data_IF_347781405469
#
_entry.id   IF_347781405469
#
_cell.length_a   1.000
_cell.length_b   1.000
_cell.length_c   1.000
_cell.angle_alpha   90.00
_cell.angle_beta   90.00
_cell.angle_gamma   90.00
#
_symmetry.space_group_name_H-M   'P 1'
#
loop_
_entity.id
_entity.type
_entity.pdbx_description
1 polymer ?
2 non-polymer ?
#
# COMPACT_ATOMS: atom_id res chain seq x y z
N UNK A 1 -1.60 3.59 -21.87
CA UNK A 1 -0.52 3.99 -20.91
C UNK A 1 -0.34 2.89 -19.85
N UNK A 2 0.74 2.11 -19.98
CA UNK A 2 1.01 1.00 -19.06
C UNK A 2 2.18 1.20 -18.11
N UNK A 3 2.67 2.44 -18.00
CA UNK A 3 3.79 2.74 -17.12
C UNK A 3 3.38 2.63 -15.68
N UNK A 4 4.32 2.19 -14.85
CA UNK A 4 4.07 2.02 -13.42
C UNK A 4 5.30 2.22 -12.53
N UNK A 5 5.04 2.65 -11.30
CA UNK A 5 6.07 2.84 -10.29
C UNK A 5 5.59 1.90 -9.20
N UNK A 6 6.48 1.05 -8.70
CA UNK A 6 6.05 0.09 -7.69
C UNK A 6 6.93 -0.02 -6.46
N UNK A 7 6.30 -0.52 -5.40
CA UNK A 7 6.93 -0.77 -4.12
C UNK A 7 6.43 -2.17 -3.79
N UNK A 8 7.36 -3.13 -3.77
CA UNK A 8 7.00 -4.51 -3.53
C UNK A 8 7.37 -5.08 -2.17
N UNK A 9 6.48 -5.94 -1.67
CA UNK A 9 6.68 -6.61 -0.41
C UNK A 9 7.09 -5.77 0.78
N UNK A 10 6.54 -4.57 0.92
CA UNK A 10 6.86 -3.75 2.07
C UNK A 10 6.28 -4.48 3.26
N UNK A 11 7.00 -4.48 4.37
CA UNK A 11 6.52 -5.20 5.54
C UNK A 11 6.50 -4.37 6.80
N UNK A 12 5.38 -4.44 7.51
CA UNK A 12 5.21 -3.67 8.72
C UNK A 12 4.60 -4.52 9.81
N UNK A 13 5.00 -4.26 11.05
CA UNK A 13 4.45 -4.98 12.18
C UNK A 13 3.39 -4.04 12.73
N UNK A 14 2.13 -4.46 12.64
CA UNK A 14 1.03 -3.64 13.12
C UNK A 14 0.03 -4.41 13.95
N UNK A 15 -0.96 -3.72 14.50
CA UNK A 15 -1.97 -4.36 15.35
C UNK A 15 -3.40 -4.37 14.83
N UNK A 16 -3.56 -4.32 13.51
CA UNK A 16 -4.88 -4.34 12.90
C UNK A 16 -5.48 -5.74 12.96
N UNK A 17 -6.80 -5.80 12.83
CA UNK A 17 -7.49 -7.07 12.87
C UNK A 17 -8.82 -6.93 13.60
N UNK A 18 -9.78 -7.77 13.23
CA UNK A 18 -11.11 -7.74 13.83
C UNK A 18 -11.21 -8.53 15.13
N UNK A 19 -10.15 -9.25 15.48
CA UNK A 19 -10.15 -10.03 16.72
C UNK A 19 -9.32 -9.33 17.79
N UNK A 20 -9.86 -9.24 19.00
CA UNK A 20 -9.18 -8.59 20.13
C UNK A 20 -7.74 -9.02 20.29
N UNK A 21 -7.53 -10.33 20.34
CA UNK A 21 -6.19 -10.88 20.50
C UNK A 21 -5.25 -10.33 19.42
N UNK A 22 -5.76 -10.24 18.20
CA UNK A 22 -4.99 -9.73 17.06
C UNK A 22 -4.37 -8.37 17.36
N UNK A 23 -5.19 -7.45 17.84
CA UNK A 23 -4.76 -6.10 18.15
C UNK A 23 -3.76 -6.04 19.31
N UNK A 24 -3.85 -7.01 20.22
CA UNK A 24 -2.97 -7.08 21.39
C UNK A 24 -1.55 -7.48 21.01
N UNK A 25 -1.44 -8.66 20.41
CA UNK A 25 -0.17 -9.24 19.99
C UNK A 25 0.41 -8.56 18.74
N UNK A 26 -0.41 -8.46 17.69
CA UNK A 26 0.02 -7.85 16.45
C UNK A 26 0.57 -8.86 15.46
N UNK A 27 1.01 -8.39 14.31
CA UNK A 27 1.57 -9.27 13.29
C UNK A 27 2.19 -8.48 12.14
N UNK A 28 2.81 -9.19 11.20
CA UNK A 28 3.42 -8.57 10.03
C UNK A 28 2.42 -8.51 8.85
N UNK A 29 2.27 -7.31 8.30
CA UNK A 29 1.38 -7.05 7.17
C UNK A 29 2.27 -6.78 5.97
N UNK A 30 2.07 -7.51 4.88
CA UNK A 30 2.87 -7.33 3.67
C UNK A 30 2.12 -6.39 2.74
N UNK A 31 2.83 -5.44 2.14
CA UNK A 31 2.16 -4.50 1.25
C UNK A 31 2.81 -4.29 -0.12
N UNK A 32 1.98 -4.35 -1.16
CA UNK A 32 2.42 -4.16 -2.54
C UNK A 32 1.69 -2.95 -3.09
N UNK A 33 2.43 -1.92 -3.49
CA UNK A 33 1.80 -0.72 -4.04
C UNK A 33 2.29 -0.43 -5.45
N UNK A 34 1.36 -0.41 -6.40
CA UNK A 34 1.68 -0.12 -7.80
C UNK A 34 0.88 1.10 -8.27
N UNK A 35 1.60 2.11 -8.74
CA UNK A 35 1.01 3.36 -9.21
C UNK A 35 1.08 3.54 -10.73
N UNK A 36 -0.04 3.91 -11.35
CA UNK A 36 -0.10 4.16 -12.79
C UNK A 36 0.37 5.60 -13.00
N UNK A 37 1.53 5.76 -13.62
CA UNK A 37 2.09 7.08 -13.83
C UNK A 37 2.82 7.10 -15.16
N UNK A 38 2.66 8.18 -15.91
CA UNK A 38 3.31 8.35 -17.21
C UNK A 38 4.77 8.68 -16.88
N UNK A 39 5.69 7.83 -17.31
CA UNK A 39 7.11 8.01 -17.02
C UNK A 39 8.00 8.42 -18.18
N UNK A 40 7.40 8.83 -19.30
CA UNK A 40 8.19 9.21 -20.46
C UNK A 40 8.91 10.55 -20.33
N UNK A 41 8.30 11.51 -19.63
CA UNK A 41 8.96 12.79 -19.46
C UNK A 41 10.15 12.60 -18.55
N UNK A 42 9.95 11.80 -17.49
CA UNK A 42 11.03 11.52 -16.55
C UNK A 42 12.08 10.67 -17.27
N UNK A 43 11.63 9.83 -18.19
CA UNK A 43 12.56 9.01 -18.94
C UNK A 43 13.37 9.86 -19.90
N UNK A 44 12.77 10.94 -20.38
CA UNK A 44 13.44 11.84 -21.30
C UNK A 44 14.32 12.81 -20.52
N UNK A 45 13.75 13.46 -19.51
CA UNK A 45 14.48 14.44 -18.71
C UNK A 45 15.50 13.93 -17.68
N UNK A 46 15.17 12.83 -17.00
CA UNK A 46 16.04 12.25 -15.96
C UNK A 46 15.94 13.05 -14.66
N UNK A 47 15.03 14.03 -14.66
CA UNK A 47 14.79 14.89 -13.51
C UNK A 47 13.80 14.22 -12.58
N UNK A 48 14.21 14.00 -11.33
CA UNK A 48 13.34 13.36 -10.36
C UNK A 48 12.03 14.13 -10.15
N UNK A 49 11.99 15.38 -10.63
CA UNK A 49 10.79 16.24 -10.49
C UNK A 49 9.70 16.01 -11.55
N UNK A 50 9.97 15.15 -12.54
CA UNK A 50 9.01 14.85 -13.59
C UNK A 50 8.36 13.48 -13.35
N UNK A 51 8.59 12.92 -12.17
CA UNK A 51 8.03 11.61 -11.81
C UNK A 51 7.63 11.62 -10.34
N UNK A 52 7.16 10.48 -9.84
CA UNK A 52 6.76 10.36 -8.45
C UNK A 52 7.87 9.65 -7.67
N UNK A 53 8.23 10.32 -6.58
CA UNK A 53 9.26 9.92 -5.61
C UNK A 53 8.74 8.77 -4.73
N UNK A 54 9.28 7.56 -4.92
CA UNK A 54 8.83 6.36 -4.14
C UNK A 54 9.17 6.40 -2.65
N UNK A 55 10.27 7.06 -2.28
CA UNK A 55 10.61 7.17 -0.87
C UNK A 55 9.46 7.79 -0.10
N UNK A 56 8.88 8.85 -0.66
CA UNK A 56 7.76 9.56 -0.07
C UNK A 56 6.55 8.64 0.00
N UNK A 57 6.39 7.80 -1.01
CA UNK A 57 5.26 6.88 -1.03
C UNK A 57 5.36 5.85 0.08
N UNK A 58 6.58 5.37 0.32
CA UNK A 58 6.86 4.38 1.35
C UNK A 58 6.55 4.97 2.71
N UNK A 59 6.84 6.26 2.85
CA UNK A 59 6.57 6.94 4.10
C UNK A 59 5.06 6.99 4.32
N UNK A 60 4.31 7.32 3.27
CA UNK A 60 2.85 7.40 3.35
C UNK A 60 2.29 6.04 3.77
N UNK A 61 2.73 4.99 3.10
CA UNK A 61 2.27 3.65 3.42
C UNK A 61 2.63 3.27 4.86
N UNK A 62 3.90 3.46 5.21
CA UNK A 62 4.42 3.15 6.54
C UNK A 62 3.61 3.79 7.65
N UNK A 63 3.39 5.10 7.54
CA UNK A 63 2.65 5.86 8.54
C UNK A 63 1.23 5.33 8.76
N UNK A 64 0.64 4.73 7.73
CA UNK A 64 -0.70 4.18 7.85
C UNK A 64 -0.61 2.75 8.37
N UNK A 65 0.33 1.98 7.84
CA UNK A 65 0.49 0.59 8.26
C UNK A 65 0.99 0.47 9.70
N UNK A 66 1.77 1.45 10.14
CA UNK A 66 2.29 1.43 11.50
C UNK A 66 1.59 2.41 12.44
N UNK A 67 0.43 2.92 12.04
CA UNK A 67 -0.28 3.85 12.89
C UNK A 67 -1.44 3.19 13.63
N UNK A 68 -2.38 4.00 14.09
CA UNK A 68 -3.57 3.52 14.80
C UNK A 68 -4.11 2.21 14.20
N UNK A 69 -4.42 1.25 15.05
CA UNK A 69 -4.93 -0.04 14.61
C UNK A 69 -6.41 -0.03 14.22
N UNK A 70 -6.69 -0.50 13.00
CA UNK A 70 -8.05 -0.56 12.50
C UNK A 70 -8.53 -2.00 12.44
N UNK A 71 -9.68 -2.22 11.82
CA UNK A 71 -10.25 -3.56 11.71
C UNK A 71 -9.82 -4.27 10.44
N UNK A 72 -10.28 -3.74 9.32
CA UNK A 72 -10.04 -4.33 8.03
C UNK A 72 -8.81 -3.88 7.25
N UNK A 73 -8.34 -4.80 6.42
CA UNK A 73 -7.21 -4.57 5.55
C UNK A 73 -7.80 -3.69 4.45
N UNK A 74 -9.12 -3.76 4.30
CA UNK A 74 -9.85 -2.98 3.29
C UNK A 74 -9.77 -1.51 3.66
N UNK A 75 -9.79 -1.24 4.96
CA UNK A 75 -9.72 0.11 5.48
C UNK A 75 -8.31 0.69 5.38
N UNK A 76 -7.32 -0.18 5.47
CA UNK A 76 -5.92 0.22 5.39
C UNK A 76 -5.51 0.54 3.95
N UNK A 77 -5.99 -0.27 3.01
CA UNK A 77 -5.67 -0.08 1.60
C UNK A 77 -6.39 1.10 1.02
N UNK A 78 -7.58 1.39 1.56
CA UNK A 78 -8.40 2.50 1.10
C UNK A 78 -7.79 3.81 1.61
N UNK A 79 -7.25 3.77 2.82
CA UNK A 79 -6.62 4.95 3.40
C UNK A 79 -5.34 5.26 2.64
N UNK A 80 -4.65 4.20 2.20
CA UNK A 80 -3.40 4.32 1.44
C UNK A 80 -3.66 4.79 0.01
N UNK A 81 -4.60 4.14 -0.67
CA UNK A 81 -4.94 4.51 -2.04
C UNK A 81 -5.42 5.96 -2.10
N UNK A 82 -6.22 6.36 -1.12
CA UNK A 82 -6.75 7.71 -1.05
C UNK A 82 -5.70 8.76 -0.64
N UNK A 83 -4.65 8.32 0.06
CA UNK A 83 -3.58 9.22 0.51
C UNK A 83 -2.52 9.48 -0.58
N UNK A 84 -2.33 8.50 -1.46
CA UNK A 84 -1.38 8.62 -2.55
C UNK A 84 -1.99 9.41 -3.72
N UNK A 85 -3.27 9.21 -3.98
CA UNK A 85 -3.96 9.90 -5.07
C UNK A 85 -4.09 11.39 -4.77
N UNK A 86 -4.43 11.70 -3.52
CA UNK A 86 -4.61 13.06 -3.04
C UNK A 86 -3.35 13.91 -3.14
N UNK A 87 -2.22 13.30 -2.78
CA UNK A 87 -0.95 14.01 -2.77
C UNK A 87 -0.19 14.00 -4.08
N UNK A 88 -0.57 13.12 -4.99
CA UNK A 88 0.12 13.06 -6.26
C UNK A 88 -0.85 13.05 -7.43
N UNK A 89 -0.74 14.11 -8.23
CA UNK A 89 -1.58 14.29 -9.41
C UNK A 89 -1.09 13.41 -10.55
N UNK A 90 0.19 13.07 -10.53
CA UNK A 90 0.79 12.23 -11.57
C UNK A 90 0.32 10.79 -11.50
N UNK A 91 -0.18 10.38 -10.34
CA UNK A 91 -0.68 9.02 -10.15
C UNK A 91 -2.09 8.93 -10.70
N UNK A 92 -2.23 8.42 -11.92
CA UNK A 92 -3.53 8.29 -12.57
C UNK A 92 -4.40 7.26 -11.88
N UNK A 93 -3.76 6.35 -11.15
CA UNK A 93 -4.45 5.27 -10.45
C UNK A 93 -3.55 4.57 -9.43
N UNK A 94 -4.13 4.11 -8.32
CA UNK A 94 -3.38 3.42 -7.27
C UNK A 94 -3.95 2.04 -6.87
N UNK A 95 -3.08 1.04 -6.91
CA UNK A 95 -3.45 -0.32 -6.56
C UNK A 95 -2.74 -0.73 -5.27
N UNK A 96 -3.50 -1.17 -4.29
CA UNK A 96 -2.92 -1.58 -3.02
C UNK A 96 -3.28 -3.02 -2.67
N UNK A 97 -2.26 -3.84 -2.51
CA UNK A 97 -2.44 -5.25 -2.15
C UNK A 97 -1.89 -5.43 -0.75
N UNK A 98 -2.74 -5.88 0.17
CA UNK A 98 -2.29 -6.09 1.54
C UNK A 98 -2.44 -7.55 1.90
N UNK A 99 -1.36 -8.13 2.40
CA UNK A 99 -1.36 -9.54 2.75
C UNK A 99 -1.07 -9.84 4.21
N UNK A 100 -1.88 -10.72 4.77
CA UNK A 100 -1.73 -11.20 6.14
C UNK A 100 -1.20 -12.62 5.92
N UNK A 101 0.11 -12.79 6.03
CA UNK A 101 0.68 -14.10 5.81
C UNK A 101 0.44 -15.01 7.00
N UNK A 102 0.20 -14.42 8.16
CA UNK A 102 -0.02 -15.21 9.36
C UNK A 102 -1.21 -14.77 10.20
N UNK A 103 -2.41 -14.88 9.63
CA UNK A 103 -3.61 -14.48 10.37
C UNK A 103 -4.04 -15.55 11.37
N UNK A 104 -4.98 -15.22 12.26
CA UNK A 104 -5.43 -16.21 13.24
C UNK A 104 -6.32 -17.26 12.55
N UNK A 105 -5.79 -17.90 11.50
CA UNK A 105 -6.54 -18.92 10.77
C UNK A 105 -5.88 -20.31 10.86
N UNK A 106 -6.53 -21.24 11.59
CA UNK A 106 -6.03 -22.61 11.78
C UNK A 106 -5.83 -23.32 10.46
N UNK A 107 -4.62 -23.26 9.92
CA UNK A 107 -4.37 -23.93 8.66
C UNK A 107 -2.99 -23.69 8.09
N UNK A 108 -2.77 -24.25 6.91
CA UNK A 108 -1.50 -24.12 6.21
C UNK A 108 -1.78 -23.46 4.87
N UNK A 109 -1.29 -22.23 4.73
CA UNK A 109 -1.48 -21.41 3.53
C UNK A 109 -0.30 -20.46 3.46
N UNK A 110 -0.16 -19.79 2.33
CA UNK A 110 0.93 -18.85 2.15
C UNK A 110 0.49 -17.47 2.63
N UNK A 111 -0.82 -17.23 2.62
CA UNK A 111 -1.34 -15.95 3.07
C UNK A 111 -2.73 -15.61 2.59
N UNK A 112 -3.34 -14.63 3.24
CA UNK A 112 -4.68 -14.18 2.89
C UNK A 112 -4.61 -12.66 2.73
N UNK A 113 -5.50 -12.09 1.93
CA UNK A 113 -5.46 -10.65 1.76
C UNK A 113 -6.52 -10.05 0.85
N UNK A 114 -6.35 -8.77 0.57
CA UNK A 114 -7.26 -8.05 -0.30
C UNK A 114 -6.42 -7.20 -1.23
N UNK A 115 -7.05 -6.72 -2.29
CA UNK A 115 -6.38 -5.87 -3.24
C UNK A 115 -7.41 -4.94 -3.85
N UNK A 116 -7.08 -3.65 -3.87
CA UNK A 116 -7.95 -2.64 -4.44
C UNK A 116 -7.21 -1.81 -5.48
N UNK A 117 -7.96 -1.29 -6.44
CA UNK A 117 -7.41 -0.45 -7.48
C UNK A 117 -8.31 0.78 -7.43
N UNK A 118 -7.72 1.96 -7.22
CA UNK A 118 -8.48 3.20 -7.13
C UNK A 118 -7.92 4.27 -8.04
N UNK A 119 -8.68 4.64 -9.07
CA UNK A 119 -8.22 5.68 -9.99
C UNK A 119 -8.25 7.04 -9.29
N UNK A 120 -7.36 7.94 -9.71
CA UNK A 120 -7.27 9.29 -9.14
C UNK A 120 -8.24 10.21 -9.87
N UNK A 121 -9.10 10.90 -9.11
CA UNK A 121 -10.09 11.83 -9.66
C UNK A 121 -9.67 13.30 -9.53
X LIG B 1 -12.43 -9.29 4.54
X LIG B 1 -11.79 -9.18 5.72
X LIG B 1 -12.05 -10.06 6.68
X LIG B 1 -11.41 -9.99 7.92
X LIG B 1 -10.46 -8.98 8.19
X LIG B 1 -9.54 -8.88 9.90
X LIG B 1 -10.17 -7.99 7.09
X LIG B 1 -9.35 -7.06 7.23
X LIG B 1 -10.86 -8.15 5.92
X LIG B 1 -11.74 -11.03 8.91
X LIG B 1 -12.48 -10.72 10.08
X LIG B 1 -12.76 -11.72 11.04
X LIG B 1 -12.28 -13.05 10.84
X LIG B 1 -11.54 -13.37 9.67
X LIG B 1 -11.27 -12.37 8.71
#
# INVERSE_FOLDING_TARGET
MQDTIFLKGMRFYGYHGALSAENEIGQIFKVDVTLKVDLSEAGRTDNVIDTVHYGEVFEEVKSIMEGKAVNLLEHLAERIANRINSQYNRVMETKVRITKENPPIPGHYDGVGIEIVRENK
977 N1 C2 N3 C4 C5 BR6 C7 O8 N9 C10 C11 C12 C13 C14 C15
#
